data_IF_547078631556
#
_entry.id   IF_547078631556
#
_cell.length_a   1.000
_cell.length_b   1.000
_cell.length_c   1.000
_cell.angle_alpha   90.00
_cell.angle_beta   90.00
_cell.angle_gamma   90.00
#
_symmetry.space_group_name_H-M   'P 1'
#
loop_
_entity.id
_entity.type
_entity.pdbx_description
1 polymer ?
#
# COMPACT_ATOMS: atom_id res chain seq x y z
N UNK A 1 9.69 14.26 -4.92
CA UNK A 1 8.24 13.19 -5.14
C UNK A 1 7.26 13.88 -5.26
N UNK A 2 6.17 13.69 -5.93
CA UNK A 2 5.06 13.66 -6.92
C UNK A 2 3.76 13.92 -5.98
N UNK A 3 3.06 14.78 -5.97
CA UNK A 3 1.66 14.82 -4.42
C UNK A 3 0.89 13.53 -4.87
N UNK A 4 0.59 12.86 -5.94
CA UNK A 4 0.60 11.69 -6.06
C UNK A 4 0.97 10.31 -5.48
N UNK A 5 2.40 10.64 -5.52
CA UNK A 5 3.46 9.40 -4.73
C UNK A 5 3.22 9.29 -3.05
N UNK A 6 3.31 10.74 -2.63
CA UNK A 6 3.27 10.72 -1.38
C UNK A 6 1.41 10.19 -0.77
N UNK A 7 0.50 10.34 -2.03
CA UNK A 7 -1.00 10.14 -1.09
C UNK A 7 -0.89 8.52 -1.39
N UNK A 8 -0.17 7.98 -2.71
CA UNK A 8 -0.09 6.10 -2.21
C UNK A 8 0.32 5.76 -1.34
N UNK A 9 1.62 6.11 -0.97
CA UNK A 9 2.22 5.88 0.05
C UNK A 9 1.43 5.68 1.33
N UNK A 10 0.86 6.49 1.61
CA UNK A 10 -0.16 7.13 2.86
C UNK A 10 -1.09 6.24 2.62
N UNK A 11 -2.21 5.64 1.44
CA UNK A 11 -2.90 5.45 1.52
C UNK A 11 -2.13 3.63 1.96
N UNK A 12 -1.21 2.99 1.16
CA UNK A 12 -0.38 2.03 1.42
C UNK A 12 -0.50 1.21 2.99
N UNK A 13 -0.40 2.50 3.73
CA UNK A 13 -0.14 2.45 5.25
C UNK A 13 -1.22 2.24 5.96
N UNK A 14 -2.18 3.40 5.65
CA UNK A 14 -3.30 3.62 6.18
C UNK A 14 -4.44 2.45 5.79
N UNK A 15 -4.67 1.71 5.42
CA UNK A 15 -5.40 0.62 5.07
C UNK A 15 -4.90 -0.35 5.55
N UNK A 16 -3.62 -1.12 5.81
CA UNK A 16 -3.52 -1.95 6.53
C UNK A 16 -3.57 -2.35 7.82
N UNK A 17 -3.47 -0.90 8.08
CA UNK A 17 -3.37 -0.37 9.53
C UNK A 17 -4.79 -0.17 10.03
N UNK A 18 -5.62 0.04 9.49
CA UNK A 18 -7.08 0.12 9.63
C UNK A 18 -7.93 -0.96 9.83
N UNK A 19 -7.27 -2.22 8.89
CA UNK A 19 -7.84 -3.13 8.82
C UNK A 19 -7.24 -4.32 10.18
N UNK A 20 -6.31 -3.44 10.17
CA UNK A 20 -5.57 -4.35 11.68
C UNK A 20 -6.30 -3.78 12.90
N UNK A 21 -6.36 -2.39 13.39
CA UNK A 21 -7.49 -2.56 14.49
C UNK A 21 -9.01 -2.92 13.95
N UNK A 22 -9.69 -2.69 12.96
CA UNK A 22 -10.74 -3.51 12.96
C UNK A 22 -10.48 -5.12 13.22
N UNK A 23 -9.73 -6.07 13.06
CA UNK A 23 -9.75 -7.13 12.69
C UNK A 23 -9.09 -7.59 14.43
N UNK A 24 -8.23 -6.87 15.21
CA UNK A 24 -8.40 -6.81 16.65
C UNK A 24 -9.43 -6.47 17.68
N UNK A 25 -10.22 -5.50 17.11
CA UNK A 25 -11.64 -5.04 17.74
C UNK A 25 -12.79 -6.51 17.53
N UNK A 26 -13.03 -7.14 16.53
CA UNK A 26 -13.83 -8.08 15.93
C UNK A 26 -13.23 -9.35 16.35
N UNK A 27 -11.83 -9.41 16.60
CA UNK A 27 -11.20 -10.65 16.80
C UNK A 27 -11.24 -11.49 15.90
N UNK A 28 -11.44 -11.45 14.25
CA UNK A 28 -11.48 -11.69 12.94
C UNK A 28 -10.52 -11.25 12.17
N UNK A 29 -9.54 -12.18 12.42
CA UNK A 29 -8.17 -12.39 11.73
C UNK A 29 -8.25 -12.95 10.19
N UNK A 30 -9.35 -13.26 9.75
CA UNK A 30 -10.01 -12.90 8.52
C UNK A 30 -9.99 -11.48 7.55
N UNK A 31 -10.17 -9.87 7.91
CA UNK A 31 -10.34 -9.11 7.79
C UNK A 31 -9.24 -8.32 7.40
N UNK A 32 -8.17 -8.94 8.26
CA UNK A 32 -6.49 -8.13 8.18
C UNK A 32 -5.90 -9.28 7.62
N UNK A 33 -6.51 -10.53 6.98
CA UNK A 33 -5.54 -11.49 5.92
C UNK A 33 -6.21 -11.06 4.58
N UNK A 34 -7.22 -10.96 4.66
CA UNK A 34 -7.69 -10.37 3.29
C UNK A 34 -7.64 -8.77 2.85
N UNK A 35 -7.44 -8.01 3.52
CA UNK A 35 -6.44 -6.58 3.08
C UNK A 35 -5.28 -6.74 2.87
N UNK A 36 -4.34 -8.24 3.13
CA UNK A 36 -2.63 -8.38 2.63
C UNK A 36 -2.73 -8.27 1.25
N UNK A 37 -3.18 -9.32 0.18
CA UNK A 37 -3.60 -9.10 -1.31
C UNK A 37 -3.39 -7.91 -1.65
N UNK A 38 -4.09 -6.68 -1.89
CA UNK A 38 -4.74 -5.64 -2.25
C UNK A 38 -3.24 -4.52 -1.57
N UNK A 39 -3.40 -4.84 -0.44
CA UNK A 39 -2.21 -4.02 0.19
C UNK A 39 -0.63 -4.22 -0.45
N UNK A 40 -0.44 -5.88 -0.96
CA UNK A 40 0.58 -6.07 -1.48
C UNK A 40 0.71 -5.16 -3.07
N UNK A 41 -0.70 -5.64 -3.68
CA UNK A 41 -0.32 -5.28 -5.15
C UNK A 41 -0.52 -3.52 -5.29
N UNK A 42 -0.83 -2.99 -4.07
CA UNK A 42 -0.59 -1.61 -4.01
C UNK A 42 1.08 -1.59 -4.36
N UNK A 43 1.45 -1.95 -3.31
CA UNK A 43 2.67 -1.68 -2.92
C UNK A 43 3.98 -2.17 -4.26
N UNK A 44 3.55 -3.09 -4.66
CA UNK A 44 4.11 -3.89 -6.17
C UNK A 44 3.79 -2.97 -6.92
N UNK A 45 2.91 -2.49 -7.63
CA UNK A 45 2.88 -1.09 -8.35
C UNK A 45 3.22 0.02 -7.93
N UNK A 46 3.46 0.33 -6.78
CA UNK A 46 3.99 1.89 -6.40
C UNK A 46 5.48 1.43 -6.26
N UNK A 47 6.18 0.56 -6.38
CA UNK A 47 7.42 -0.13 -6.25
C UNK A 47 7.60 -0.49 -8.09
N UNK A 48 7.14 -0.85 -9.05
CA UNK A 48 7.25 -0.91 -10.46
C UNK A 48 7.29 0.53 -10.70
N UNK A 49 6.35 1.69 -10.24
CA UNK A 49 6.26 3.16 -10.85
C UNK A 49 7.34 3.60 -10.84
N UNK A 50 7.85 3.66 -9.23
CA UNK A 50 8.82 4.34 -8.81
C UNK A 50 10.49 3.87 -9.74
N UNK A 51 10.62 2.66 -9.81
CA UNK A 51 11.51 1.89 -10.83
C UNK A 51 11.70 2.70 -11.89
N UNK A 52 10.47 2.52 -12.40
CA UNK A 52 10.32 3.44 -13.86
C UNK A 52 10.22 4.74 -14.17
N UNK A 53 9.94 5.63 -13.20
CA UNK A 53 10.12 6.85 -13.09
C UNK A 53 11.82 7.02 -12.75
N UNK A 54 12.57 6.42 -12.27
CA UNK A 54 14.14 6.29 -12.04
C UNK A 54 14.32 6.60 -13.61
N UNK A 55 14.46 5.13 -13.68
CA UNK A 55 15.03 4.74 -15.44
C UNK A 55 14.81 6.15 -15.92
N UNK A 56 13.79 6.78 -16.12
CA UNK A 56 13.67 7.63 -17.22
C UNK A 56 14.08 9.29 -16.30
N UNK A 57 14.67 9.41 -15.43
CA UNK A 57 15.43 10.21 -15.23
C UNK A 57 17.17 10.41 -15.35
N UNK A 58 17.68 9.63 -16.50
CA UNK A 58 18.80 9.20 -16.32
C UNK A 58 19.00 9.03 -18.36
N UNK A 59 17.63 9.14 -18.72
CA UNK A 59 17.96 9.29 -20.31
C UNK A 59 17.20 10.49 -20.60
#
# INVERSE_FOLDING_TARGET
MNKYQKISIGVMIVFPIFFLVVSMFTGKWGFFLWSLPPSFISGMTGFFASKHANRNTYN
#
